data_IF_169941548167
#
_entry.id   IF_169941548167
#
_cell.length_a   1.000
_cell.length_b   1.000
_cell.length_c   1.000
_cell.angle_alpha   90.00
_cell.angle_beta   90.00
_cell.angle_gamma   90.00
#
_symmetry.space_group_name_H-M   'P 1'
#
loop_
_entity.id
_entity.type
_entity.pdbx_description
1 polymer ?
#
# COMPACT_ATOMS: atom_id res chain seq x y z
N UNK A 1 1.87 10.61 15.35
CA UNK A 1 3.07 9.91 14.83
C UNK A 1 3.16 9.45 13.59
N UNK A 2 4.11 10.90 13.00
CA UNK A 2 3.92 11.08 11.92
C UNK A 2 4.90 9.51 10.79
N UNK A 3 4.31 9.73 9.71
CA UNK A 3 4.70 8.31 9.13
C UNK A 3 6.34 8.32 9.19
N UNK A 4 7.57 7.34 8.94
CA UNK A 4 8.36 7.64 8.45
C UNK A 4 9.07 7.96 7.02
N UNK A 5 9.65 8.87 7.30
CA UNK A 5 10.13 9.92 6.07
C UNK A 5 11.24 9.42 5.79
N UNK A 6 11.26 7.65 5.01
CA UNK A 6 12.09 7.44 4.28
C UNK A 6 12.22 6.97 2.24
N UNK A 7 12.78 7.71 2.02
CA UNK A 7 12.76 7.61 0.67
C UNK A 7 11.86 7.96 -0.52
N UNK A 8 10.40 7.88 0.24
CA UNK A 8 9.35 8.34 -0.42
C UNK A 8 8.41 9.96 -0.38
N UNK A 9 9.71 10.80 0.31
CA UNK A 9 9.48 12.30 0.13
C UNK A 9 9.39 12.60 -0.62
N UNK A 10 11.01 11.80 -1.83
CA UNK A 10 11.70 12.27 -3.22
C UNK A 10 10.85 12.61 -4.11
N UNK A 11 10.11 11.03 -4.20
CA UNK A 11 9.11 11.09 -5.31
C UNK A 11 8.28 11.53 -5.25
N UNK A 12 7.39 12.06 -4.25
CA UNK A 12 6.16 12.80 -4.05
C UNK A 12 6.53 14.16 -3.79
N UNK A 13 8.08 14.96 -4.63
CA UNK A 13 8.30 16.35 -4.27
C UNK A 13 7.22 16.99 -5.46
N UNK A 14 6.72 16.71 -5.79
CA UNK A 14 5.89 16.99 -6.80
C UNK A 14 4.15 17.07 -6.30
N UNK A 15 3.95 16.60 -5.30
CA UNK A 15 2.68 16.89 -4.44
C UNK A 15 2.81 18.08 -3.56
N UNK A 16 2.03 19.00 -4.32
CA UNK A 16 2.57 20.25 -3.19
C UNK A 16 1.16 20.19 -1.77
N UNK A 17 0.37 19.53 -2.07
CA UNK A 17 -1.06 19.24 -0.89
C UNK A 17 -0.60 18.24 -0.20
N UNK A 18 -0.48 18.05 0.82
CA UNK A 18 -0.05 17.33 2.04
C UNK A 18 -1.12 16.10 2.65
N UNK A 19 -2.28 16.84 2.42
CA UNK A 19 -3.49 15.98 2.67
C UNK A 19 -4.09 15.71 1.41
N UNK A 20 -3.43 14.90 0.73
CA UNK A 20 -3.95 14.41 -0.83
C UNK A 20 -3.77 12.84 -0.72
N UNK A 21 -5.21 12.44 -1.04
CA UNK A 21 -5.82 10.95 -0.95
C UNK A 21 -4.38 9.99 -2.01
N UNK A 22 -3.92 10.71 -2.75
CA UNK A 22 -2.47 10.05 -3.25
C UNK A 22 -1.53 9.45 -2.44
N UNK A 23 -1.41 9.65 -1.26
CA UNK A 23 -0.58 9.31 -0.39
C UNK A 23 -0.98 7.79 0.00
N UNK A 24 -2.02 7.76 0.74
CA UNK A 24 -3.08 7.26 1.50
C UNK A 24 -3.60 5.77 -0.12
N UNK A 25 -3.36 6.07 -0.92
CA UNK A 25 -3.57 5.35 -2.55
C UNK A 25 -2.38 4.87 -2.62
N UNK A 26 -1.15 5.18 -2.34
CA UNK A 26 0.22 5.05 -2.79
C UNK A 26 0.28 4.08 -1.93
N UNK A 27 0.59 4.68 -0.45
CA UNK A 27 0.60 3.44 0.72
C UNK A 27 0.02 2.40 0.52
N UNK A 28 -1.46 1.95 -0.06
CA UNK A 28 -2.52 1.03 -0.35
C UNK A 28 -1.84 -0.20 -1.28
N UNK A 29 -1.29 0.47 -2.26
CA UNK A 29 -0.82 -0.10 -3.67
C UNK A 29 0.83 -0.61 -3.20
N UNK A 30 1.78 -0.23 -2.15
CA UNK A 30 2.79 -0.59 -1.94
C UNK A 30 3.00 -1.63 -1.35
N UNK A 31 1.69 -1.82 -0.35
CA UNK A 31 1.43 -2.83 0.89
C UNK A 31 0.88 -4.15 0.25
N UNK A 32 0.01 -3.93 -0.34
CA UNK A 32 -1.29 -4.80 -0.86
C UNK A 32 -0.91 -5.05 -2.74
N UNK A 33 0.09 -4.30 -3.53
CA UNK A 33 -0.30 -4.76 -4.87
C UNK A 33 0.93 -4.80 -5.67
N UNK A 34 1.99 -4.39 -4.79
CA UNK A 34 3.77 -4.09 -5.26
C UNK A 34 4.37 -5.00 -5.00
N UNK A 35 4.98 -5.62 -5.89
CA UNK A 35 5.53 -7.23 -5.58
C UNK A 35 7.45 -6.58 -5.33
N UNK A 36 7.63 -7.37 -3.79
CA UNK A 36 8.74 -6.53 -3.53
C UNK A 36 10.07 -7.52 -4.21
N UNK A 37 11.36 -6.97 -4.87
CA UNK A 37 12.23 -8.27 -4.88
C UNK A 37 12.94 -9.02 -3.89
N UNK A 38 13.09 -7.91 -2.81
CA UNK A 38 13.83 -8.40 -1.64
C UNK A 38 12.88 -9.52 -0.35
N UNK A 39 11.68 -9.71 -0.84
CA UNK A 39 10.58 -10.12 0.01
C UNK A 39 10.75 -11.45 -1.37
N UNK A 40 11.02 -11.92 -1.55
CA UNK A 40 10.84 -12.99 -2.79
C UNK A 40 9.56 -12.48 -4.17
N UNK A 41 9.68 -11.49 -4.38
CA UNK A 41 8.20 -11.63 -5.02
C UNK A 41 7.14 -11.51 -4.16
N UNK A 42 7.47 -11.67 -3.43
CA UNK A 42 5.69 -10.95 -2.40
C UNK A 42 5.51 -9.41 -1.83
N UNK A 43 4.28 -9.33 -1.71
CA UNK A 43 4.13 -7.71 -1.15
C UNK A 43 4.42 -7.59 0.61
N UNK A 44 4.01 -6.50 0.70
CA UNK A 44 4.72 -6.02 2.54
C UNK A 44 3.56 -6.80 2.95
N UNK A 45 2.47 -6.41 2.91
CA UNK A 45 1.09 -7.79 3.14
C UNK A 45 1.13 -8.94 2.96
N UNK A 46 1.66 -9.78 2.01
CA UNK A 46 1.60 -11.17 2.06
C UNK A 46 3.11 -11.78 2.99
N UNK A 47 3.87 -10.73 3.08
CA UNK A 47 5.02 -11.40 4.11
C UNK A 47 4.68 -11.01 5.23
N UNK A 48 4.12 -10.22 5.54
CA UNK A 48 3.53 -10.18 7.12
C UNK A 48 1.89 -11.15 7.42
N UNK A 49 1.87 -12.22 6.41
CA UNK A 49 0.76 -13.28 6.78
C UNK A 49 -0.59 -12.56 6.33
N UNK A 50 -0.72 -11.56 5.87
CA UNK A 50 -2.38 -10.99 5.07
C UNK A 50 -2.01 -11.30 3.84
N UNK A 51 -3.11 -11.88 3.20
CA UNK A 51 -2.98 -12.75 2.01
C UNK A 51 -4.61 -12.07 1.42
N UNK A 52 -4.20 -11.55 0.30
CA UNK A 52 -5.64 -11.19 -0.37
C UNK A 52 -6.41 -12.44 -1.33
N UNK A 53 -7.19 -13.09 -0.62
CA UNK A 53 -7.96 -14.52 -1.26
C UNK A 53 -9.33 -14.06 -2.21
N UNK A 54 -8.72 -13.15 -3.78
CA UNK A 54 -9.53 -12.97 -4.18
C UNK A 54 -9.49 -13.03 -5.83
N UNK A 55 -9.92 -13.40 -6.13
CA UNK A 55 -9.46 -13.16 -8.04
C UNK A 55 -9.66 -11.40 -8.87
N UNK A 56 -10.27 -10.44 -7.71
CA UNK A 56 -10.24 -9.00 -7.90
C UNK A 56 -9.10 -8.33 -6.94
N UNK A 57 -8.68 -8.53 -6.79
CA UNK A 57 -7.56 -7.85 -5.29
C UNK A 57 -8.05 -6.46 -4.95
N UNK A 58 -8.53 -5.81 -5.82
CA UNK A 58 -8.77 -4.39 -5.71
C UNK A 58 -10.35 -4.75 -4.63
N UNK A 59 -11.56 -5.02 -5.16
CA UNK A 59 -12.43 -5.30 -4.66
C UNK A 59 -12.43 -6.19 -2.95
N UNK A 60 -11.54 -7.48 -3.33
CA UNK A 60 -11.29 -7.65 -2.43
C UNK A 60 -10.72 -7.24 -0.77
N UNK A 61 -9.95 -5.97 -0.99
CA UNK A 61 -9.15 -5.19 -0.13
C UNK A 61 -9.90 -4.27 0.38
N UNK A 62 -10.99 -3.82 -0.35
CA UNK A 62 -12.02 -2.61 -0.22
C UNK A 62 -13.09 -3.84 0.30
N UNK A 63 -13.87 -4.92 0.52
CA UNK A 63 -14.46 -5.34 1.29
C UNK A 63 -13.83 -5.95 2.64
N UNK A 64 -12.58 -6.17 2.46
CA UNK A 64 -12.10 -6.27 4.06
C UNK A 64 -11.74 -5.42 4.87
N UNK A 65 -11.38 -4.13 4.26
CA UNK A 65 -11.74 -2.78 4.62
C UNK A 65 -13.11 -2.69 5.46
N UNK A 66 -13.95 -2.83 4.29
CA UNK A 66 -15.50 -2.78 4.89
C UNK A 66 -16.18 -3.57 6.19
N UNK A 67 -15.33 -4.70 6.05
CA UNK A 67 -15.99 -5.67 7.59
C UNK A 67 -15.83 -5.11 8.54
N UNK A 68 -16.63 -4.69 9.18
CA UNK A 68 -16.20 -3.94 11.13
C UNK A 68 -16.33 -5.27 11.72
#
# INVERSE_FOLDING_TARGET
>A
MDPPKGNREKVMRGVKKKDSPIFDGYQIYHNYFRPHMSLDGKTPSEACGIEIKGDNKWITVIQNASKK
#
